data_IF_294316429850
#
_entry.id   IF_294316429850
#
_cell.length_a   1.000
_cell.length_b   1.000
_cell.length_c   1.000
_cell.angle_alpha   90.00
_cell.angle_beta   90.00
_cell.angle_gamma   90.00
#
_symmetry.space_group_name_H-M   'P 1'
#
loop_
_entity.id
_entity.type
_entity.pdbx_description
1 polymer ?
#
# COMPACT_ATOMS: atom_id res chain seq x y z
N UNK A 1 20.39 -30.70 -12.85
CA UNK A 1 18.70 -30.56 -12.22
C UNK A 1 18.77 -29.26 -11.60
N UNK A 2 18.49 -28.26 -12.09
CA UNK A 2 18.30 -27.02 -11.25
C UNK A 2 16.92 -26.90 -10.75
N UNK A 3 16.97 -26.92 -8.95
CA UNK A 3 15.86 -26.45 -8.60
C UNK A 3 15.75 -24.82 -8.43
N UNK A 4 14.37 -24.74 -8.42
CA UNK A 4 14.38 -23.57 -8.31
C UNK A 4 13.55 -23.18 -6.77
N UNK A 5 14.91 -22.05 -6.20
CA UNK A 5 15.19 -21.69 -5.05
C UNK A 5 13.68 -21.00 -4.62
N UNK A 6 12.75 -21.24 -3.87
CA UNK A 6 12.28 -20.19 -3.46
C UNK A 6 12.71 -19.09 -2.90
N UNK A 7 12.37 -17.95 -3.43
CA UNK A 7 12.52 -16.46 -2.85
C UNK A 7 11.59 -16.28 -1.82
N UNK A 8 11.74 -16.97 -0.41
CA UNK A 8 11.38 -15.98 0.77
C UNK A 8 11.64 -15.00 0.62
N UNK A 9 10.34 -13.80 0.36
CA UNK A 9 10.47 -12.12 0.93
C UNK A 9 10.31 -12.36 2.19
N UNK A 10 11.26 -12.05 2.74
CA UNK A 10 11.65 -11.74 4.22
C UNK A 10 10.30 -10.97 5.46
N UNK A 11 9.27 -11.47 6.00
CA UNK A 11 8.40 -10.34 5.94
C UNK A 11 8.84 -8.87 6.61
N UNK A 12 8.38 -8.21 6.03
CA UNK A 12 8.83 -6.60 6.27
C UNK A 12 8.50 -6.13 7.53
N UNK A 13 9.47 -5.90 8.24
CA UNK A 13 9.78 -4.99 9.85
C UNK A 13 8.84 -4.37 10.25
N UNK A 14 8.13 -4.78 10.85
CA UNK A 14 7.41 -3.70 11.75
C UNK A 14 8.12 -2.69 12.88
N UNK A 15 7.83 -1.86 12.86
CA UNK A 15 8.42 -0.43 13.14
C UNK A 15 7.41 0.11 14.53
N UNK A 16 7.30 -0.29 15.61
CA UNK A 16 6.69 0.40 16.80
C UNK A 16 7.21 1.61 17.67
N UNK A 17 6.14 2.20 17.64
CA UNK A 17 7.22 3.81 18.02
C UNK A 17 5.75 3.73 19.24
N UNK A 18 5.50 5.07 20.55
CA UNK A 18 4.62 5.10 21.37
C UNK A 18 3.40 5.27 20.97
N UNK A 19 2.90 5.25 19.56
CA UNK A 19 1.67 5.67 19.43
C UNK A 19 1.21 4.86 17.86
N UNK A 20 2.04 4.43 17.40
CA UNK A 20 2.37 4.66 15.78
C UNK A 20 3.01 3.37 15.70
N UNK A 21 2.71 2.61 14.62
CA UNK A 21 3.01 1.45 14.16
C UNK A 21 3.11 1.11 12.63
N UNK A 22 4.00 1.01 12.08
CA UNK A 22 4.48 1.04 10.66
C UNK A 22 5.09 -0.30 10.54
N UNK A 23 3.68 -1.29 9.33
CA UNK A 23 3.57 -2.93 8.78
C UNK A 23 3.91 -2.74 7.20
N UNK A 24 4.04 -3.50 6.80
CA UNK A 24 3.80 -3.89 5.42
C UNK A 24 2.10 -3.67 5.63
N UNK A 25 1.48 -2.95 4.21
CA UNK A 25 0.35 -3.35 3.68
C UNK A 25 -0.25 -4.50 3.46
N UNK A 26 -1.36 -5.09 3.81
CA UNK A 26 -1.89 -6.26 3.43
C UNK A 26 -3.44 -6.22 2.90
N UNK A 27 -3.44 -7.12 2.09
CA UNK A 27 -4.94 -6.79 1.40
C UNK A 27 -6.32 -6.54 1.65
N UNK A 28 -6.22 -6.72 3.14
CA UNK A 28 -7.05 -6.28 4.05
C UNK A 28 -7.28 -4.51 4.31
N UNK A 29 -6.36 -4.01 4.14
CA UNK A 29 -6.38 -2.76 4.37
C UNK A 29 -6.20 -2.11 3.53
N UNK A 30 -6.89 -2.43 2.17
CA UNK A 30 -7.17 -1.57 0.92
C UNK A 30 -8.76 -0.90 1.02
N UNK A 31 -9.51 -1.53 1.56
CA UNK A 31 -10.95 -0.66 2.00
C UNK A 31 -10.54 0.90 2.50
N UNK A 32 -10.14 0.61 4.09
CA UNK A 32 -8.95 1.77 4.93
C UNK A 32 -8.53 2.64 3.73
N UNK A 33 -7.49 2.05 3.21
CA UNK A 33 -7.07 3.22 2.62
C UNK A 33 -7.55 3.99 1.23
N UNK A 34 -8.61 3.26 0.50
CA UNK A 34 -9.45 3.79 -0.29
C UNK A 34 -10.30 4.45 -0.24
N UNK A 35 -10.57 4.30 1.09
CA UNK A 35 -11.64 5.37 1.76
C UNK A 35 -11.08 6.74 2.39
N UNK A 36 -9.57 6.48 3.00
CA UNK A 36 -8.98 7.47 3.41
C UNK A 36 -8.10 8.14 1.93
N UNK A 37 -8.08 7.59 0.94
CA UNK A 37 -7.41 8.27 -0.31
C UNK A 37 -8.35 9.46 -0.71
N UNK A 38 -9.57 8.50 -1.34
CA UNK A 38 -11.00 9.27 -1.34
C UNK A 38 -11.36 10.42 -0.94
N UNK A 39 -11.37 10.71 0.08
CA UNK A 39 -11.15 12.16 1.76
C UNK A 39 -10.00 12.63 1.20
N UNK A 40 -9.28 12.57 0.85
CA UNK A 40 -7.87 13.38 0.69
C UNK A 40 -7.66 13.78 -0.32
N UNK A 41 -8.19 13.75 -1.55
CA UNK A 41 -8.09 13.78 -2.94
C UNK A 41 -7.60 15.60 -3.23
N UNK A 42 -8.30 16.42 -2.22
CA UNK A 42 -8.10 17.59 -2.80
C UNK A 42 -7.29 18.47 -1.79
N UNK A 43 -6.68 17.25 -0.77
CA UNK A 43 -5.47 18.02 -0.19
C UNK A 43 -4.29 17.19 -0.96
N UNK A 44 -4.38 16.09 -1.89
CA UNK A 44 -2.99 15.24 -2.67
C UNK A 44 -3.49 16.05 -3.74
N UNK A 45 -3.65 16.37 -4.49
CA UNK A 45 -4.14 17.12 -5.81
C UNK A 45 -3.06 18.22 -6.22
N UNK A 46 -2.40 18.63 -5.58
CA UNK A 46 -1.53 19.72 -5.76
C UNK A 46 -0.22 18.79 -5.74
N UNK A 47 0.24 17.61 -5.09
CA UNK A 47 1.13 16.92 -4.86
C UNK A 47 1.30 15.83 -6.01
N UNK A 48 0.45 15.38 -6.42
CA UNK A 48 0.25 13.93 -7.25
C UNK A 48 -0.36 14.48 -8.70
N UNK A 49 0.99 14.25 -9.63
CA UNK A 49 0.99 15.01 -10.71
C UNK A 49 -0.16 14.43 -11.67
N UNK A 50 -0.74 12.92 -11.57
CA UNK A 50 -1.59 11.97 -12.27
C UNK A 50 -2.54 11.18 -11.45
N UNK A 51 -3.99 11.31 -11.14
CA UNK A 51 -5.00 10.64 -10.54
C UNK A 51 -5.29 9.48 -11.33
N UNK A 52 -4.93 8.51 -11.72
CA UNK A 52 -5.25 7.37 -12.77
C UNK A 52 -6.73 7.31 -12.20
N UNK A 53 -8.11 6.91 -13.00
CA UNK A 53 -9.00 6.53 -12.79
C UNK A 53 -9.43 5.72 -11.85
N UNK A 54 -8.15 4.01 -12.14
CA UNK A 54 -8.60 3.01 -10.88
C UNK A 54 -7.58 3.77 -10.01
N UNK A 55 -7.39 4.59 -9.27
CA UNK A 55 -6.21 4.89 -8.14
C UNK A 55 -7.36 4.31 -7.16
N UNK A 56 -8.32 3.68 -6.64
CA UNK A 56 -8.99 3.15 -5.69
C UNK A 56 -9.28 2.20 -5.65
N UNK A 57 -8.72 1.35 -7.02
CA UNK A 57 -8.58 0.06 -7.25
C UNK A 57 -7.68 -0.83 -6.38
N UNK A 58 -7.89 -2.25 -6.12
CA UNK A 58 -7.10 -3.14 -5.18
C UNK A 58 -6.00 -3.24 -6.07
N UNK A 59 -6.10 -3.44 -7.57
CA UNK A 59 -4.87 -3.01 -8.36
C UNK A 59 -3.99 -2.30 -8.10
N UNK A 60 -4.44 -0.55 -7.72
CA UNK A 60 -3.72 0.26 -7.73
C UNK A 60 -2.89 0.03 -6.11
N UNK A 61 -3.68 0.03 -5.12
CA UNK A 61 -3.08 -0.71 -4.06
C UNK A 61 -1.80 -1.76 -3.89
N UNK A 62 -1.92 -2.66 -4.74
CA UNK A 62 -1.01 -3.78 -4.55
C UNK A 62 0.20 -3.39 -5.22
N UNK A 63 0.01 -2.19 -6.52
CA UNK A 63 1.50 -1.63 -7.00
C UNK A 63 2.10 -0.77 -6.18
N UNK A 64 1.46 -0.09 -4.80
CA UNK A 64 2.41 0.87 -4.10
C UNK A 64 2.73 0.26 -2.69
#
# INVERSE_FOLDING_TARGET
>A
MSFLRPVTVAPMPELAGRRVTLRAPALADHAEWAALLARSRDFLMPWEPIWPADDLERAAFRRR
#
